data_IF_379408143269
#
_entry.id   IF_379408143269
#
_cell.length_a   1.000
_cell.length_b   1.000
_cell.length_c   1.000
_cell.angle_alpha   90.00
_cell.angle_beta   90.00
_cell.angle_gamma   90.00
#
_symmetry.space_group_name_H-M   'P 1'
#
loop_
_entity.id
_entity.type
_entity.pdbx_description
1 polymer ?
#
# COMPACT_ATOMS: atom_id res chain seq x y z
N UNK A 1 -41.99 -8.51 26.41
CA UNK A 1 -42.53 -10.19 26.18
C UNK A 1 -41.46 -11.07 25.25
N UNK A 2 -41.39 -10.41 23.47
CA UNK A 2 -40.68 -11.21 22.18
C UNK A 2 -39.00 -10.94 23.44
N UNK A 3 -38.64 -9.55 23.86
CA UNK A 3 -37.00 -9.79 24.05
C UNK A 3 -36.87 -11.11 25.19
N UNK A 4 -37.75 -11.23 26.29
CA UNK A 4 -37.44 -12.23 27.03
C UNK A 4 -37.46 -13.79 26.19
N UNK A 5 -37.86 -14.04 25.51
CA UNK A 5 -38.31 -15.35 25.03
C UNK A 5 -37.12 -15.23 24.21
N UNK A 6 -36.73 -14.60 23.57
CA UNK A 6 -35.36 -14.37 22.71
C UNK A 6 -34.13 -14.50 23.74
N UNK A 7 -33.85 -13.67 24.92
CA UNK A 7 -32.82 -14.48 25.58
C UNK A 7 -32.98 -16.03 26.31
N UNK A 8 -34.33 -16.42 26.64
CA UNK A 8 -34.05 -17.32 26.67
C UNK A 8 -34.29 -18.67 25.82
N UNK A 9 -34.32 -18.53 24.95
CA UNK A 9 -34.25 -19.09 23.71
C UNK A 9 -32.38 -19.27 23.44
N UNK A 10 -31.76 -18.53 23.58
CA UNK A 10 -30.07 -18.14 23.82
C UNK A 10 -29.18 -18.34 24.75
N UNK A 11 -30.34 -18.49 25.42
CA UNK A 11 -29.53 -19.70 26.87
C UNK A 11 -30.04 -20.87 27.13
N UNK A 12 -30.94 -21.12 26.66
CA UNK A 12 -30.97 -22.87 25.99
C UNK A 12 -30.47 -23.94 25.32
N UNK A 13 -30.29 -22.90 24.35
CA UNK A 13 -29.54 -23.60 22.86
C UNK A 13 -28.32 -23.29 22.50
N UNK A 14 -27.16 -23.25 23.22
CA UNK A 14 -26.18 -22.63 23.61
C UNK A 14 -25.36 -23.27 22.57
N UNK A 15 -24.91 -24.52 22.07
CA UNK A 15 -24.67 -24.96 21.09
C UNK A 15 -24.95 -24.37 19.94
N UNK A 16 -26.19 -23.89 19.65
CA UNK A 16 -26.77 -23.61 18.17
C UNK A 16 -26.41 -21.73 18.01
N UNK A 17 -26.71 -21.11 19.38
CA UNK A 17 -25.74 -19.73 19.43
C UNK A 17 -24.66 -19.81 19.60
N UNK A 18 -23.48 -21.13 19.54
CA UNK A 18 -22.17 -20.88 19.41
C UNK A 18 -21.65 -20.74 18.01
N UNK A 19 -22.74 -21.84 17.03
CA UNK A 19 -21.88 -22.09 15.92
C UNK A 19 -22.71 -20.32 15.37
N UNK A 20 -23.55 -19.62 15.59
CA UNK A 20 -24.04 -18.74 15.02
C UNK A 20 -22.97 -17.16 15.19
N UNK A 21 -22.56 -17.98 16.64
CA UNK A 21 -22.01 -16.48 17.36
C UNK A 21 -20.51 -16.77 15.98
N UNK A 22 -19.92 -18.38 15.39
CA UNK A 22 -18.56 -17.99 15.20
C UNK A 22 -18.65 -17.99 14.02
N UNK A 23 -19.90 -18.32 13.14
CA UNK A 23 -19.82 -17.22 11.75
C UNK A 23 -20.24 -15.70 12.19
N UNK A 24 -20.81 -15.40 12.53
CA UNK A 24 -20.62 -14.31 12.82
C UNK A 24 -19.83 -13.19 12.86
N UNK A 25 -18.75 -13.96 13.88
CA UNK A 25 -17.56 -13.46 13.95
C UNK A 25 -16.74 -13.69 12.62
N UNK A 26 -16.73 -14.52 11.90
CA UNK A 26 -16.43 -14.76 10.85
C UNK A 26 -16.45 -13.62 9.47
N UNK A 27 -17.07 -13.59 9.20
CA UNK A 27 -18.67 -12.59 8.32
C UNK A 27 -17.58 -11.21 8.82
N UNK A 28 -18.06 -10.91 10.25
CA UNK A 28 -17.79 -9.42 10.45
C UNK A 28 -16.46 -9.35 10.69
N UNK A 29 -15.47 -10.15 10.69
CA UNK A 29 -13.65 -9.52 10.96
C UNK A 29 -13.87 -9.30 9.53
N UNK A 30 -14.00 -10.62 8.50
CA UNK A 30 -13.55 -10.42 7.44
C UNK A 30 -13.49 -9.38 6.60
N UNK A 31 -15.01 -8.91 6.71
CA UNK A 31 -15.63 -7.30 6.31
C UNK A 31 -14.78 -6.30 7.01
N UNK A 32 -14.62 -6.63 7.96
CA UNK A 32 -13.78 -5.31 8.77
C UNK A 32 -12.36 -5.46 8.17
N UNK A 33 -11.88 -6.56 8.11
CA UNK A 33 -10.41 -6.51 7.10
C UNK A 33 -10.37 -5.72 6.19
N UNK A 34 -11.45 -6.68 5.20
CA UNK A 34 -11.52 -6.12 3.95
C UNK A 34 -11.90 -4.47 3.34
N UNK A 35 -12.41 -3.74 4.39
CA UNK A 35 -12.62 -2.51 4.36
C UNK A 35 -11.56 -1.63 4.85
N UNK A 36 -11.09 -2.37 5.67
CA UNK A 36 -9.91 -1.70 6.61
C UNK A 36 -8.72 -1.68 5.41
N UNK A 37 -8.24 -2.83 4.83
CA UNK A 37 -7.27 -2.68 3.51
C UNK A 37 -8.13 -1.77 2.80
N UNK A 38 -8.92 -1.65 2.10
CA UNK A 38 -9.26 -0.23 1.08
C UNK A 38 -9.28 0.59 1.61
N UNK A 39 -9.44 1.11 3.04
CA UNK A 39 -8.93 2.50 3.52
C UNK A 39 -7.58 2.96 3.45
N UNK A 40 -6.79 1.78 3.71
CA UNK A 40 -5.15 1.78 3.87
C UNK A 40 -4.61 1.78 2.49
N UNK A 41 -5.20 1.30 1.45
CA UNK A 41 -5.28 1.57 0.13
C UNK A 41 -5.85 2.80 -0.71
N UNK A 42 -6.90 3.22 -0.36
CA UNK A 42 -7.11 4.99 -0.50
C UNK A 42 -6.15 5.88 0.03
N UNK A 43 -5.54 5.61 1.12
CA UNK A 43 -4.42 6.21 1.92
C UNK A 43 -3.28 6.14 0.94
N UNK A 44 -2.49 5.39 0.67
CA UNK A 44 -1.51 5.34 -0.18
C UNK A 44 -1.86 5.90 -1.27
N UNK A 45 -2.88 5.45 -1.89
CA UNK A 45 -2.44 6.08 -3.42
C UNK A 45 -3.25 7.63 -3.25
N UNK A 46 -3.92 8.47 -2.14
CA UNK A 46 -3.44 9.59 -2.41
C UNK A 46 -2.60 10.28 -2.02
N UNK A 47 -1.89 9.71 -1.11
CA UNK A 47 -0.41 9.86 -0.91
C UNK A 47 0.48 10.31 -2.11
N UNK A 48 0.28 8.65 -2.70
CA UNK A 48 1.23 9.01 -3.95
C UNK A 48 0.71 9.88 -5.39
N UNK A 49 -0.70 9.94 -4.99
CA UNK A 49 -0.87 11.38 -5.88
C UNK A 49 -0.49 12.54 -5.07
N UNK A 50 -0.51 12.96 -4.19
CA UNK A 50 -0.04 14.31 -3.96
C UNK A 50 1.44 14.35 -3.77
N UNK A 51 1.72 13.45 -4.41
CA UNK A 51 3.76 13.60 -3.95
C UNK A 51 3.50 13.09 -5.85
N UNK A 52 2.90 12.40 -6.84
CA UNK A 52 3.21 12.69 -7.93
C UNK A 52 3.35 14.15 -8.82
N UNK A 53 1.81 14.47 -8.73
CA UNK A 53 0.91 15.90 -8.55
C UNK A 53 1.25 16.86 -8.92
N UNK A 54 2.42 16.55 -7.41
CA UNK A 54 3.20 18.52 -7.06
C UNK A 54 4.27 18.33 -7.56
N UNK A 55 4.77 17.02 -8.26
CA UNK A 55 6.25 16.95 -8.56
C UNK A 55 5.90 17.07 -10.36
N UNK A 56 6.95 17.82 -11.18
CA UNK A 56 7.39 17.93 -12.76
C UNK A 56 8.77 16.97 -13.02
N UNK A 57 8.74 16.27 -13.56
CA UNK A 57 9.85 15.87 -13.87
C UNK A 57 10.41 16.48 -15.58
N UNK A 58 12.03 16.52 -15.48
CA UNK A 58 12.21 16.90 -16.58
C UNK A 58 13.50 15.77 -17.28
N UNK A 59 13.13 15.10 -18.55
CA UNK A 59 15.11 14.42 -18.58
C UNK A 59 14.85 14.91 -20.17
N UNK A 60 16.20 13.99 -20.51
CA UNK A 60 16.26 14.20 -22.01
C UNK A 60 15.55 12.84 -22.79
N UNK A 61 15.17 12.78 -23.79
CA UNK A 61 14.53 11.58 -24.02
C UNK A 61 15.49 10.76 -24.41
N UNK A 62 17.11 10.83 -24.86
CA UNK A 62 18.00 9.93 -24.67
C UNK A 62 18.12 9.17 -23.51
N UNK A 63 17.92 9.74 -21.91
CA UNK A 63 18.05 9.53 -20.96
C UNK A 63 19.78 9.89 -20.66
N UNK A 64 20.45 10.82 -21.04
CA UNK A 64 21.27 10.97 -20.87
C UNK A 64 21.93 12.51 -20.41
N UNK A 65 22.74 12.79 -19.37
CA UNK A 65 22.91 13.74 -18.64
C UNK A 65 22.98 15.29 -19.78
N UNK A 66 22.27 16.24 -18.95
CA UNK A 66 22.27 17.36 -19.40
C UNK A 66 22.80 18.74 -18.22
N UNK A 67 23.07 19.92 -19.16
CA UNK A 67 23.55 20.90 -18.32
C UNK A 67 22.63 21.23 -17.60
N UNK A 68 22.63 21.59 -16.12
CA UNK A 68 21.66 22.35 -15.55
C UNK A 68 21.59 23.77 -15.69
N UNK A 69 22.15 24.60 -16.57
CA UNK A 69 22.70 26.09 -16.44
C UNK A 69 21.58 26.48 -17.49
N UNK A 70 20.86 25.11 -18.62
CA UNK A 70 20.26 25.58 -19.63
C UNK A 70 18.48 25.91 -18.87
N UNK A 71 18.53 25.67 -17.64
CA UNK A 71 17.28 25.54 -16.77
C UNK A 71 17.51 26.68 -15.32
N UNK A 72 18.31 27.68 -15.29
CA UNK A 72 18.38 28.85 -14.87
C UNK A 72 17.02 29.56 -14.51
N UNK A 73 16.62 29.94 -15.82
CA UNK A 73 15.15 30.90 -16.08
C UNK A 73 14.33 30.48 -15.08
N UNK A 74 13.74 28.56 -14.82
CA UNK A 74 12.62 28.61 -14.22
C UNK A 74 12.88 28.74 -12.43
N UNK A 75 13.38 29.25 -11.96
CA UNK A 75 13.39 30.04 -10.86
C UNK A 75 11.96 31.19 -10.85
N UNK A 76 12.56 31.94 -11.82
CA UNK A 76 11.08 33.34 -12.45
C UNK A 76 9.45 32.89 -12.54
N UNK A 77 9.35 31.72 -12.67
CA UNK A 77 8.14 30.67 -12.91
C UNK A 77 7.24 30.63 -11.17
N UNK A 78 6.11 31.49 -11.46
CA UNK A 78 5.13 31.24 -10.36
C UNK A 78 4.49 30.01 -9.97
N UNK A 79 4.34 29.87 -8.55
CA UNK A 79 3.55 28.22 -8.52
C UNK A 79 4.74 27.27 -8.11
N UNK A 80 6.22 27.37 -8.68
CA UNK A 80 7.13 26.53 -8.11
C UNK A 80 7.46 26.73 -6.85
N UNK A 81 7.51 25.15 -5.86
CA UNK A 81 8.12 25.73 -4.56
C UNK A 81 9.67 25.50 -4.04
N UNK A 82 9.59 24.10 -4.53
CA UNK A 82 11.17 23.93 -4.30
C UNK A 82 11.84 23.32 -5.98
N UNK A 83 12.83 23.31 -6.22
CA UNK A 83 13.18 22.26 -7.39
C UNK A 83 14.66 21.36 -6.64
N UNK A 84 14.98 20.04 -7.48
CA UNK A 84 16.02 19.49 -7.33
C UNK A 84 16.63 18.54 -8.63
N UNK A 85 17.69 18.44 -8.47
CA UNK A 85 18.55 18.19 -9.86
C UNK A 85 18.53 17.16 -8.92
N UNK A 86 18.70 15.44 -9.57
CA UNK A 86 19.48 14.46 -10.00
C UNK A 86 20.02 13.79 -10.71
N UNK A 87 21.43 13.17 -10.69
CA UNK A 87 22.07 12.73 -11.07
C UNK A 87 21.91 11.36 -11.15
N UNK A 88 21.92 10.03 -11.73
CA UNK A 88 21.83 8.74 -11.75
C UNK A 88 22.78 8.45 -12.62
N UNK A 89 23.52 7.69 -12.35
CA UNK A 89 24.58 7.13 -13.30
C UNK A 89 25.09 5.47 -12.03
N UNK A 90 26.61 5.25 -13.15
CA UNK A 90 27.21 4.29 -12.41
C UNK A 90 29.00 4.45 -12.17
N UNK A 91 29.05 3.77 -10.82
CA UNK A 91 30.32 3.99 -10.32
C UNK A 91 30.94 2.57 -9.96
N UNK A 92 31.70 2.33 -9.29
CA UNK A 92 32.62 1.44 -9.18
C UNK A 92 33.41 1.38 -7.70
N UNK A 93 33.03 0.24 -7.20
CA UNK A 93 33.64 0.04 -5.90
C UNK A 93 34.85 -0.13 -5.73
N UNK A 94 35.55 0.74 -4.89
CA UNK A 94 37.20 0.48 -5.10
C UNK A 94 37.43 -0.51 -3.37
N UNK A 95 38.05 -1.52 -3.65
CA UNK A 95 38.46 -2.41 -2.54
C UNK A 95 37.15 -3.49 -2.22
N UNK A 96 36.29 -3.62 -2.46
CA UNK A 96 34.75 -3.90 -2.21
C UNK A 96 34.29 -5.20 -3.27
N UNK A 97 33.35 -5.48 -2.99
CA UNK A 97 32.66 -6.46 -3.26
C UNK A 97 31.17 -6.34 -3.55
N UNK A 98 30.04 -5.99 -5.03
CA UNK A 98 29.04 -6.02 -5.11
C UNK A 98 28.29 -7.27 -4.64
N UNK A 99 26.55 -7.29 -4.32
CA UNK A 99 25.79 -8.18 -4.25
C UNK A 99 25.57 -8.78 -5.26
N UNK A 100 25.66 -9.83 -5.23
CA UNK A 100 25.41 -11.39 -6.91
C UNK A 100 24.32 -11.68 -6.40
N UNK A 101 23.25 -11.41 -7.74
CA UNK A 101 21.58 -12.00 -7.94
C UNK A 101 21.95 -13.73 -7.02
N UNK A 102 20.92 -13.56 -5.91
CA UNK A 102 20.37 -15.02 -5.54
C UNK A 102 20.31 -16.26 -6.58
N UNK A 103 19.87 -15.56 -7.75
CA UNK A 103 19.33 -16.53 -8.70
C UNK A 103 20.68 -16.99 -9.67
N UNK A 104 21.57 -16.72 -9.03
CA UNK A 104 22.92 -17.51 -9.82
C UNK A 104 23.18 -17.79 -11.54
N UNK A 105 22.25 -16.02 -11.95
CA UNK A 105 22.79 -16.12 -13.02
C UNK A 105 24.00 -14.68 -13.08
N UNK A 106 25.17 -15.30 -13.64
CA UNK A 106 25.90 -14.23 -13.92
C UNK A 106 26.51 -14.52 -15.15
N UNK A 107 26.72 -13.53 -15.43
CA UNK A 107 27.31 -13.58 -17.05
C UNK A 107 29.02 -13.98 -16.77
N UNK A 108 29.27 -14.82 -17.36
CA UNK A 108 31.07 -15.05 -17.58
C UNK A 108 31.55 -14.51 -18.30
N UNK A 109 31.09 -13.70 -19.11
CA UNK A 109 31.86 -12.96 -20.41
C UNK A 109 31.54 -11.30 -20.03
N UNK A 110 31.35 -10.79 -18.55
CA UNK A 110 31.47 -9.49 -18.75
C UNK A 110 32.72 -8.71 -18.24
N UNK A 111 32.92 -8.11 -18.91
CA UNK A 111 34.49 -7.58 -18.85
C UNK A 111 34.84 -7.22 -17.41
N UNK A 112 36.33 -7.09 -17.25
CA UNK A 112 36.99 -6.29 -16.02
C UNK A 112 36.50 -5.06 -15.57
N UNK A 113 36.27 -3.96 -16.38
CA UNK A 113 36.10 -2.92 -16.33
C UNK A 113 34.35 -2.43 -15.83
N UNK A 114 33.80 -3.57 -16.30
CA UNK A 114 32.26 -3.85 -15.45
C UNK A 114 32.02 -4.70 -14.29
N UNK A 115 32.63 -5.16 -14.20
CA UNK A 115 32.44 -6.05 -12.61
C UNK A 115 32.67 -4.61 -11.73
N UNK A 116 31.71 -5.25 -10.43
CA UNK A 116 31.54 -4.50 -9.08
C UNK A 116 30.79 -3.14 -9.75
N UNK A 117 30.13 -2.80 -10.52
CA UNK A 117 29.62 -1.96 -10.96
C UNK A 117 28.18 -1.43 -9.28
N UNK A 118 28.16 -0.66 -9.69
CA UNK A 118 26.83 0.21 -8.05
C UNK A 118 26.45 1.06 -8.84
N UNK A 119 25.00 1.56 -8.89
CA UNK A 119 24.08 2.44 -9.25
C UNK A 119 24.24 3.17 -8.36
N UNK A 120 24.72 4.57 -8.66
CA UNK A 120 24.64 5.78 -8.29
C UNK A 120 23.38 6.38 -8.26
N UNK A 121 23.02 7.61 -7.69
CA UNK A 121 21.56 8.45 -7.44
C UNK A 121 21.92 9.66 -6.72
N UNK A 122 22.32 10.61 -7.29
CA UNK A 122 22.36 11.86 -6.35
C UNK A 122 21.72 12.77 -6.01
N UNK A 123 21.07 13.46 -5.47
CA UNK A 123 19.97 14.08 -5.20
C UNK A 123 20.58 15.07 -3.32
N UNK A 124 19.97 16.51 -3.29
CA UNK A 124 19.99 16.60 -2.38
C UNK A 124 18.73 16.55 -0.91
N UNK A 125 17.93 16.17 -0.97
CA UNK A 125 16.54 16.08 -0.24
C UNK A 125 16.04 14.65 -0.19
N UNK A 126 16.80 13.78 0.33
CA UNK A 126 15.92 12.22 -0.08
C UNK A 126 15.32 11.98 0.64
N UNK A 127 14.18 12.76 1.43
CA UNK A 127 13.06 12.49 1.70
C UNK A 127 12.24 12.98 0.55
N UNK A 128 12.65 13.85 -0.38
CA UNK A 128 11.35 13.93 -1.73
C UNK A 128 12.25 13.20 -3.11
N UNK A 129 13.22 12.05 -2.68
CA UNK A 129 13.47 11.28 -3.23
C UNK A 129 12.43 10.06 -3.93
N UNK A 130 11.94 10.37 -5.48
CA UNK A 130 10.86 8.52 -5.15
C UNK A 130 10.69 7.51 -4.71
N UNK A 131 12.10 6.66 -4.73
CA UNK A 131 11.95 5.56 -3.96
C UNK A 131 11.94 5.87 -2.76
N UNK A 132 12.32 6.85 -2.09
CA UNK A 132 12.39 7.45 -0.36
C UNK A 132 10.56 7.42 -0.20
N UNK A 133 10.45 9.00 -1.03
CA UNK A 133 9.35 9.04 -0.74
C UNK A 133 7.97 8.41 -1.32
N UNK A 134 7.78 7.73 -1.97
CA UNK A 134 7.04 6.14 -2.49
C UNK A 134 7.06 4.81 -1.49
N UNK A 135 7.66 5.17 -0.50
CA UNK A 135 8.24 3.31 1.02
C UNK A 135 8.74 2.78 0.10
N UNK A 136 8.78 2.56 -1.10
CA UNK A 136 10.20 1.47 -1.99
C UNK A 136 11.80 1.21 -1.20
N UNK A 137 12.02 2.15 -0.97
CA UNK A 137 13.43 2.32 0.38
C UNK A 137 12.95 3.05 1.71
N UNK A 138 13.20 2.48 2.84
CA UNK A 138 13.74 3.20 4.64
C UNK A 138 14.75 3.02 4.48
N UNK A 139 15.03 3.93 5.48
CA UNK A 139 16.39 3.79 6.06
C UNK A 139 16.39 3.35 7.39
N UNK A 140 17.17 1.85 7.65
CA UNK A 140 16.75 0.92 8.31
C UNK A 140 17.61 1.63 9.72
N UNK A 141 19.10 2.60 9.68
CA UNK A 141 20.00 2.99 10.95
C UNK A 141 20.10 3.68 10.19
N UNK A 142 20.83 4.78 10.77
CA UNK A 142 21.78 5.95 10.52
C UNK A 142 20.72 6.86 10.61
N UNK A 143 21.23 7.60 9.59
CA UNK A 143 19.87 8.97 8.75
C UNK A 143 20.44 9.41 7.60
N UNK A 144 19.02 10.12 6.78
CA UNK A 144 19.02 10.41 5.48
C UNK A 144 20.08 11.12 5.18
N UNK A 145 20.14 11.55 3.53
CA UNK A 145 21.27 12.89 3.19
C UNK A 145 20.60 13.88 3.04
N UNK A 146 21.16 14.90 3.35
CA UNK A 146 20.25 16.37 3.57
C UNK A 146 21.15 17.24 3.17
N UNK A 147 20.41 18.00 2.77
CA UNK A 147 20.82 19.68 1.87
C UNK A 147 22.06 20.11 2.68
N UNK A 148 23.24 20.03 1.78
CA UNK A 148 24.80 20.52 2.74
C UNK A 148 25.71 19.40 2.88
N UNK A 149 25.32 18.36 3.04
CA UNK A 149 25.87 17.11 3.47
C UNK A 149 27.12 16.88 2.21
N UNK A 150 28.45 16.90 2.76
CA UNK A 150 29.32 16.30 1.74
C UNK A 150 30.04 15.28 2.12
N UNK A 151 30.60 14.44 1.09
CA UNK A 151 31.20 13.36 1.02
C UNK A 151 30.47 12.15 2.14
N UNK A 152 29.59 12.64 1.87
CA UNK A 152 28.15 11.09 2.57
C UNK A 152 27.34 10.09 1.67
N UNK A 153 27.22 8.93 2.20
CA UNK A 153 26.63 8.00 1.36
C UNK A 153 25.96 7.39 2.61
N UNK A 154 24.75 6.30 1.82
CA UNK A 154 23.63 5.80 1.80
C UNK A 154 24.15 4.96 1.30
N UNK A 155 24.09 3.56 1.91
CA UNK A 155 24.53 1.73 1.39
C UNK A 155 22.85 1.27 1.43
N UNK A 156 22.95 0.29 0.66
CA UNK A 156 21.80 -0.66 0.92
C UNK A 156 22.76 -1.69 1.93
N UNK A 157 21.63 -2.14 3.05
CA UNK A 157 21.90 -3.02 4.03
C UNK A 157 22.57 -3.96 4.04
N UNK A 158 22.12 -4.69 2.56
CA UNK A 158 22.99 -5.94 2.44
C UNK A 158 24.36 -6.00 1.78
N UNK A 159 24.42 -4.75 1.00
CA UNK A 159 25.90 -4.17 0.79
C UNK A 159 26.67 -4.33 1.86
N UNK A 160 26.68 -3.67 2.61
CA UNK A 160 26.94 -3.17 3.87
C UNK A 160 27.21 -4.92 4.27
N UNK A 161 26.35 -5.70 5.01
CA UNK A 161 26.48 -6.66 5.56
C UNK A 161 27.60 -7.53 4.83
N UNK A 162 27.63 -7.58 3.36
CA UNK A 162 28.49 -8.00 2.70
C UNK A 162 30.29 -7.96 2.86
N UNK A 163 29.82 -6.72 2.81
CA UNK A 163 31.62 -6.13 3.39
C UNK A 163 31.99 -5.30 4.64
N UNK A 164 31.06 -5.85 5.71
CA UNK A 164 31.68 -5.48 6.70
C UNK A 164 31.65 -4.48 7.21
N UNK A 165 30.99 -3.39 6.29
CA UNK A 165 30.62 -1.84 6.76
C UNK A 165 29.50 -1.34 7.86
N UNK A 166 30.24 -0.13 8.33
CA UNK A 166 29.09 0.00 9.79
C UNK A 166 29.30 1.68 9.18
N UNK A 167 28.10 2.59 9.54
CA UNK A 167 28.02 3.74 9.64
C UNK A 167 29.23 3.93 10.31
N UNK A 168 29.43 5.53 9.31
CA UNK A 168 31.22 6.33 10.39
C UNK A 168 32.36 5.51 9.31
N UNK A 169 32.06 4.46 8.83
CA UNK A 169 33.14 3.37 7.81
C UNK A 169 33.11 4.27 6.43
N UNK A 170 34.42 4.53 5.71
CA UNK A 170 34.55 5.33 4.67
C UNK A 170 34.95 4.21 3.46
N UNK A 171 34.25 4.34 2.54
CA UNK A 171 34.20 4.03 0.83
C UNK A 171 35.19 4.36 0.07
N UNK A 172 35.70 4.18 -0.97
CA UNK A 172 35.86 4.91 -1.81
C UNK A 172 35.26 4.37 -3.67
N UNK A 173 34.70 5.10 -4.25
CA UNK A 173 33.87 5.11 -5.27
C UNK A 173 34.39 5.67 -6.53
N UNK A 174 35.06 4.73 -7.75
CA UNK A 174 34.89 5.83 -8.63
C UNK A 174 34.14 6.08 -9.29
N UNK A 175 33.55 7.34 -10.09
CA UNK A 175 32.65 8.01 -10.55
C UNK A 175 33.18 8.53 -11.70
N UNK A 176 32.44 7.65 -12.61
CA UNK A 176 33.41 7.91 -14.03
C UNK A 176 35.04 7.61 -13.85
N UNK A 177 35.79 8.53 -14.38
CA UNK A 177 37.05 8.65 -14.34
C UNK A 177 38.19 9.07 -12.44
N UNK A 178 37.14 9.55 -11.80
CA UNK A 178 37.68 10.38 -10.63
C UNK A 178 36.64 9.50 -9.66
N UNK A 179 38.17 9.31 -8.58
CA UNK A 179 37.96 8.73 -7.14
C UNK A 179 37.72 9.61 -6.41
N UNK A 180 36.53 9.29 -5.02
CA UNK A 180 36.35 9.95 -4.55
C UNK A 180 36.45 9.26 -2.53
N UNK A 181 36.45 9.96 -2.20
CA UNK A 181 36.23 8.77 -0.44
C UNK A 181 35.17 9.51 -0.05
N UNK A 182 34.04 8.32 0.43
CA UNK A 182 32.82 8.89 0.95
C UNK A 182 32.67 8.37 2.77
N UNK A 183 32.20 8.80 3.51
CA UNK A 183 31.68 8.12 4.78
C UNK A 183 29.99 7.84 4.94
N UNK A 184 29.95 6.65 5.33
CA UNK A 184 28.32 5.92 5.62
C UNK A 184 27.69 6.64 6.01
N UNK A 185 26.79 7.54 6.28
CA UNK A 185 25.95 8.06 7.25
C UNK A 185 24.57 7.31 7.63
N UNK A 186 24.32 6.06 6.83
CA UNK A 186 23.12 5.65 6.92
C UNK A 186 23.14 4.35 6.27
N UNK A 187 21.57 3.46 6.65
CA UNK A 187 21.67 1.90 5.95
C UNK A 187 20.49 1.91 5.61
N UNK A 188 20.37 1.68 4.11
CA UNK A 188 18.68 1.41 3.74
C UNK A 188 18.23 0.11 3.47
N UNK A 189 17.15 -0.07 3.31
CA UNK A 189 16.55 -1.64 2.96
C UNK A 189 15.03 -1.13 1.95
N UNK A 190 14.97 -2.40 1.34
CA UNK A 190 13.87 -2.31 0.33
C UNK A 190 14.19 -2.63 -1.18
N UNK A 191 13.34 -3.04 -2.19
CA UNK A 191 13.82 -3.48 -3.45
C UNK A 191 12.84 -2.92 -3.74
N UNK A 192 13.15 -2.04 -4.87
CA UNK A 192 12.81 -1.59 -6.41
C UNK A 192 12.52 -2.66 -7.29
N UNK A 193 11.52 -2.75 -8.14
CA UNK A 193 11.20 -3.62 -9.34
C UNK A 193 12.33 -3.49 -10.43
N UNK A 194 13.03 -4.31 -10.88
CA UNK A 194 14.35 -4.89 -11.11
C UNK A 194 14.29 -5.20 -12.44
N UNK A 195 14.85 -4.61 -13.59
CA UNK A 195 15.19 -4.85 -14.68
C UNK A 195 16.63 -5.49 -15.01
N UNK A 196 17.08 -6.86 -15.13
CA UNK A 196 18.19 -7.03 -15.34
C UNK A 196 18.64 -7.26 -16.70
N UNK A 197 19.52 -6.19 -16.61
CA UNK A 197 20.35 -5.98 -18.07
C UNK A 197 21.55 -7.04 -18.06
N UNK A 198 21.91 -7.81 -17.09
CA UNK A 198 23.10 -8.22 -16.93
C UNK A 198 24.14 -7.47 -15.99
N UNK A 199 24.30 -6.69 -15.36
CA UNK A 199 25.08 -5.72 -14.83
C UNK A 199 24.71 -5.68 -13.38
N UNK A 200 26.28 -5.61 -12.03
CA UNK A 200 25.26 -5.70 -10.44
C UNK A 200 24.98 -4.25 -10.32
N UNK A 201 24.90 -3.41 -11.14
CA UNK A 201 24.32 -2.03 -10.88
C UNK A 201 22.60 -1.96 -11.01
N UNK A 202 22.64 -3.07 -11.56
CA UNK A 202 20.94 -2.93 -11.69
C UNK A 202 20.31 -3.86 -10.53
N UNK A 203 20.58 -4.24 -9.58
CA UNK A 203 20.40 -4.03 -8.63
C UNK A 203 20.12 -3.46 -7.55
N UNK A 204 19.13 -3.37 -6.35
CA UNK A 204 18.89 -2.43 -5.44
C UNK A 204 20.26 -2.47 -4.43
N UNK A 205 20.52 -3.65 -3.93
CA UNK A 205 21.39 -3.79 -2.84
C UNK A 205 22.24 -2.98 -3.16
N UNK A 206 23.00 -3.16 -4.73
CA UNK A 206 23.78 -2.42 -5.16
C UNK A 206 23.90 -0.80 -5.14
N UNK A 207 22.68 0.00 -5.18
CA UNK A 207 22.69 1.39 -5.12
C UNK A 207 22.96 2.01 -3.86
N UNK A 208 23.67 3.25 -4.40
CA UNK A 208 24.22 3.89 -3.26
C UNK A 208 23.48 5.62 -3.57
N UNK A 209 23.27 6.24 -2.83
CA UNK A 209 22.78 7.26 -2.55
C UNK A 209 23.58 8.19 -1.95
N UNK A 210 23.71 9.38 -2.88
CA UNK A 210 24.75 10.82 -2.11
C UNK A 210 24.15 12.33 -2.99
N UNK A 211 24.74 13.07 -1.66
CA UNK A 211 24.48 14.42 -2.05
C UNK A 211 24.82 14.91 -3.71
N UNK A 212 23.60 16.07 -4.45
CA UNK A 212 23.89 16.12 -5.51
C UNK A 212 25.14 17.15 -5.90
N UNK A 213 25.61 17.91 -5.31
CA UNK A 213 26.52 19.10 -5.28
C UNK A 213 27.72 18.47 -4.67
N UNK A 214 27.61 17.50 -3.86
CA UNK A 214 28.90 16.69 -4.17
C UNK A 214 29.52 15.60 -4.96
N UNK A 215 28.39 15.11 -5.73
CA UNK A 215 28.63 14.44 -6.51
C UNK A 215 29.27 14.95 -8.10
N UNK A 216 28.82 16.60 -8.03
CA UNK A 216 29.30 17.05 -8.97
C UNK A 216 30.73 17.74 -8.69
N UNK A 217 31.59 17.67 -7.73
CA UNK A 217 32.68 18.22 -7.20
C UNK A 217 33.15 16.92 -7.37
N UNK A 218 33.02 16.23 -7.39
CA UNK A 218 33.69 14.58 -8.10
C UNK A 218 33.75 13.80 -9.27
N UNK A 219 32.50 14.59 -9.95
CA UNK A 219 32.69 14.53 -11.70
C UNK A 219 33.30 15.87 -12.35
N UNK A 220 34.04 17.00 -11.72
CA UNK A 220 34.15 17.99 -12.01
C UNK A 220 35.40 18.43 -12.90
N UNK A 221 36.37 17.03 -13.37
CA UNK A 221 37.11 16.54 -14.21
C UNK A 221 36.84 16.75 -15.62
N UNK A 222 35.84 16.42 -15.88
CA UNK A 222 35.02 15.76 -17.32
C UNK A 222 34.89 16.88 -18.07
N UNK A 223 34.71 17.88 -18.33
CA UNK A 223 34.68 18.81 -19.23
C UNK A 223 33.78 20.47 -18.80
N UNK A 224 34.36 21.53 -18.48
CA UNK A 224 34.41 22.79 -18.49
C UNK A 224 33.30 23.09 -17.35
N UNK A 225 33.76 22.71 -16.27
CA UNK A 225 33.13 23.15 -14.93
C UNK A 225 31.77 23.01 -14.92
N UNK A 226 30.98 22.61 -16.23
CA UNK A 226 29.55 22.87 -16.24
C UNK A 226 28.51 21.45 -15.33
N UNK A 227 27.68 21.81 -14.00
CA UNK A 227 26.74 20.77 -13.78
C UNK A 227 26.11 20.43 -14.19
N UNK A 228 25.71 18.91 -14.64
CA UNK A 228 25.18 17.68 -15.57
C UNK A 228 24.23 17.76 -13.85
N UNK A 229 22.88 16.98 -14.72
CA UNK A 229 22.00 16.40 -14.22
C UNK A 229 21.12 15.11 -14.82
N UNK A 230 20.53 13.88 -14.74
CA UNK A 230 19.67 13.58 -15.39
C UNK A 230 18.36 13.79 -15.57
N UNK A 231 17.91 14.40 -14.53
CA UNK A 231 16.26 14.93 -14.09
C UNK A 231 16.31 16.05 -13.18
N UNK A 232 15.49 16.89 -13.70
CA UNK A 232 15.48 17.82 -13.22
C UNK A 232 13.60 17.41 -12.56
N UNK A 233 13.37 17.80 -10.84
CA UNK A 233 12.23 18.05 -10.46
C UNK A 233 12.25 18.96 -10.15
N UNK A 234 10.99 19.38 -10.02
CA UNK A 234 9.91 20.83 -9.55
C UNK A 234 9.06 20.35 -8.93
N UNK A 235 8.86 20.97 -7.87
CA UNK A 235 7.81 21.13 -6.80
C UNK A 235 7.00 21.96 -6.97
N UNK A 236 5.76 21.41 -6.79
CA UNK A 236 4.75 22.74 -7.01
C UNK A 236 3.94 22.84 -5.29
N UNK A 237 3.84 24.44 -5.14
CA UNK A 237 3.19 24.73 -4.37
C UNK A 237 1.40 24.24 -4.37
N UNK A 238 0.77 24.15 -5.28
CA UNK A 238 -0.33 23.84 -5.98
C UNK A 238 -0.72 23.12 -7.05
N UNK A 239 -1.10 21.41 -6.51
CA UNK A 239 -0.87 20.70 -8.30
C UNK A 239 -2.19 20.59 -8.70
N UNK A 240 -3.01 21.02 -8.78
CA UNK A 240 -3.60 21.96 -9.49
C UNK A 240 -3.37 22.62 -10.71
N UNK A 241 -2.50 23.69 -10.65
CA UNK A 241 -1.96 24.49 -11.20
C UNK A 241 -0.59 23.95 -12.09
N UNK A 242 -0.39 22.78 -12.13
CA UNK A 242 0.18 21.62 -13.14
C UNK A 242 0.67 22.05 -13.97
N UNK A 243 -0.60 22.13 -14.98
CA UNK A 243 -0.82 22.03 -16.52
C UNK A 243 -0.08 23.29 -17.06
N UNK A 244 -0.57 24.59 -16.26
CA UNK A 244 -0.20 25.78 -15.67
C UNK A 244 1.35 25.96 -15.73
N UNK A 245 1.70 25.23 -15.30
CA UNK A 245 3.41 25.42 -14.99
C UNK A 245 4.13 24.51 -15.64
N UNK A 246 3.68 23.53 -16.65
CA UNK A 246 4.12 23.18 -17.41
C UNK A 246 4.37 23.85 -18.85
N UNK A 247 3.20 24.85 -19.18
CA UNK A 247 3.17 25.23 -19.75
C UNK A 247 4.12 26.95 -19.87
N UNK A 248 4.26 27.51 -18.99
CA UNK A 248 5.30 27.87 -18.50
C UNK A 248 6.72 27.96 -18.21
N UNK A 249 6.79 26.22 -18.06
CA UNK A 249 8.16 26.22 -18.18
C UNK A 249 8.56 25.63 -19.83
N UNK A 250 7.49 25.46 -20.95
CA UNK A 250 7.60 25.48 -22.31
C UNK A 250 8.13 26.44 -22.77
N UNK A 251 7.79 27.90 -22.17
CA UNK A 251 8.02 29.09 -22.89
C UNK A 251 10.09 29.52 -22.64
N UNK A 252 10.54 28.44 -21.45
CA UNK A 252 11.99 28.92 -21.68
C UNK A 252 12.36 28.46 -23.16
N UNK A 253 13.29 29.43 -23.45
CA UNK A 253 13.85 29.14 -24.91
C UNK A 253 15.05 27.45 -24.75
N UNK A 254 14.51 26.56 -24.98
CA UNK A 254 15.31 25.25 -25.18
C UNK A 254 14.73 24.56 -26.19
N UNK A 255 15.21 23.99 -27.03
CA UNK A 255 14.59 22.15 -27.95
C UNK A 255 14.17 21.42 -27.14
N UNK A 256 12.19 21.74 -26.95
CA UNK A 256 11.63 20.81 -25.70
C UNK A 256 11.36 19.49 -26.59
N UNK A 257 11.66 19.81 -27.86
CA UNK A 257 11.91 18.02 -28.53
C UNK A 257 12.98 17.13 -28.18
N UNK A 258 13.45 17.63 -27.35
CA UNK A 258 14.41 16.39 -26.84
C UNK A 258 14.48 16.43 -25.53
N UNK A 259 13.11 16.60 -24.77
CA UNK A 259 13.23 16.48 -23.60
C UNK A 259 11.83 16.00 -23.27
N UNK A 260 11.50 15.03 -22.00
CA UNK A 260 10.49 14.53 -21.84
C UNK A 260 9.82 15.60 -20.67
N UNK A 261 9.14 16.11 -20.49
CA UNK A 261 8.47 17.06 -19.35
C UNK A 261 7.33 15.97 -19.26
N UNK A 262 7.37 15.68 -17.63
CA UNK A 262 5.90 14.99 -17.19
C UNK A 262 6.27 15.03 -15.85
N UNK A 263 5.05 14.12 -15.26
CA UNK A 263 5.13 13.85 -13.63
C UNK A 263 5.82 12.54 -13.79
N UNK A 264 6.81 12.13 -12.69
CA UNK A 264 7.97 11.61 -12.78
C UNK A 264 6.95 9.80 -12.05
N UNK A 265 6.33 9.50 -13.57
CA UNK A 265 5.75 8.80 -13.15
C UNK A 265 6.07 6.91 -13.47
N UNK A 266 7.51 6.74 -13.78
CA UNK A 266 8.10 4.36 -14.12
C UNK A 266 7.51 4.39 -12.65
N UNK A 267 7.99 4.77 -11.51
CA UNK A 267 8.01 3.61 -10.61
C UNK A 267 6.79 4.48 -9.93
N UNK A 268 5.91 4.74 -9.99
CA UNK A 268 4.54 5.48 -9.59
C UNK A 268 3.66 4.76 -10.66
N UNK A 269 3.73 4.57 -11.79
CA UNK A 269 2.54 3.71 -12.83
C UNK A 269 2.64 1.85 -12.27
N UNK A 270 3.85 1.66 -11.77
CA UNK A 270 3.82 0.31 -10.99
C UNK A 270 3.26 0.18 -9.88
N UNK A 271 3.59 1.41 -8.95
CA UNK A 271 2.86 0.93 -7.71
C UNK A 271 1.78 1.09 -7.68
N UNK A 272 1.08 2.25 -8.28
CA UNK A 272 -0.81 2.49 -8.97
C UNK A 272 -0.90 1.52 -9.36
N UNK A 273 -0.36 0.65 -10.44
CA UNK A 273 -0.78 -0.74 -10.63
C UNK A 273 -1.11 -1.41 -10.12
N UNK A 274 0.18 -1.87 -9.09
CA UNK A 274 -0.21 -2.51 -8.17
C UNK A 274 -1.26 -2.41 -7.07
N UNK A 275 -1.38 -1.33 -6.24
CA UNK A 275 -2.23 -0.31 -5.57
C UNK A 275 -3.79 -0.87 -6.28
N UNK A 276 -4.20 -0.55 -7.29
CA UNK A 276 -5.10 -0.70 -8.01
C UNK A 276 -5.71 -1.81 -7.70
N UNK A 277 -4.70 -3.30 -8.09
CA UNK A 277 -5.52 -4.46 -8.59
C UNK A 277 -5.30 -5.02 -7.12
N UNK A 278 -4.78 -4.63 -6.15
CA UNK A 278 -4.73 -4.77 -4.62
C UNK A 278 -6.67 -4.38 -4.35
N UNK A 279 -6.74 -3.19 -4.84
CA UNK A 279 -7.77 -2.49 -4.43
C UNK A 279 -9.23 -3.43 -5.24
N UNK A 280 -9.24 -3.79 -6.32
CA UNK A 280 -10.32 -4.78 -7.16
C UNK A 280 -10.02 -5.94 -6.39
N UNK A 281 -9.35 -6.90 -6.18
CA UNK A 281 -9.20 -8.10 -5.53
C UNK A 281 -9.87 -8.02 -3.94
N UNK A 282 -9.54 -7.21 -3.02
CA UNK A 282 -10.01 -6.67 -1.66
C UNK A 282 -11.52 -6.67 -1.94
N UNK A 283 -12.46 -5.51 -3.17
CA UNK A 283 -13.45 -5.51 -3.27
C UNK A 283 -13.86 -6.74 -4.00
N UNK A 284 -13.72 -7.31 -5.00
CA UNK A 284 -14.53 -8.58 -5.00
C UNK A 284 -14.23 -9.39 -3.76
N UNK A 285 -13.47 -10.07 -3.24
CA UNK A 285 -13.68 -10.06 -1.75
C UNK A 285 -14.65 -9.81 -0.62
N UNK A 286 -14.55 -8.65 -0.44
CA UNK A 286 -15.51 -8.21 0.29
C UNK A 286 -16.94 -8.57 -0.74
N UNK A 287 -17.78 -8.09 -1.51
CA UNK A 287 -18.64 -9.07 -2.54
C UNK A 287 -19.11 -10.17 -2.25
N UNK A 288 -18.00 -11.36 -2.17
CA UNK A 288 -17.92 -12.98 -2.05
C UNK A 288 -18.60 -12.92 -1.29
N UNK A 289 -17.69 -12.20 0.14
CA UNK A 289 -17.93 -12.50 1.79
C UNK A 289 -19.56 -12.01 2.06
N UNK A 290 -20.34 -11.00 1.24
CA UNK A 290 -21.25 -10.50 1.97
C UNK A 290 -22.20 -11.20 1.05
N UNK A 291 -22.05 -11.58 -0.08
CA UNK A 291 -23.04 -12.75 -0.80
C UNK A 291 -23.13 -13.91 -0.38
N UNK A 292 -21.89 -14.49 0.46
CA UNK A 292 -21.34 -16.11 1.07
C UNK A 292 -22.00 -15.66 2.16
N UNK A 293 -21.97 -14.71 2.95
CA UNK A 293 -22.62 -13.91 4.28
C UNK A 293 -24.13 -14.83 4.47
N UNK A 294 -24.17 -14.26 3.67
CA UNK A 294 -26.07 -13.94 3.17
C UNK A 294 -26.57 -15.08 3.15
N UNK A 295 -25.59 -16.19 1.98
CA UNK A 295 -26.52 -17.33 1.94
C UNK A 295 -26.35 -18.67 2.99
N UNK A 296 -25.01 -18.35 3.51
CA UNK A 296 -24.89 -19.23 5.33
C UNK A 296 -25.48 -18.84 6.01
N UNK A 297 -26.01 -17.41 6.52
CA UNK A 297 -26.91 -17.35 7.18
C UNK A 297 -28.20 -17.18 7.01
N UNK A 298 -28.78 -17.15 5.39
CA UNK A 298 -30.19 -17.50 5.18
C UNK A 298 -30.58 -19.33 5.41
N UNK A 299 -29.08 -20.59 5.17
CA UNK A 299 -29.29 -21.17 4.83
C UNK A 299 -29.41 -21.79 6.50
N UNK A 300 -28.75 -21.54 7.60
CA UNK A 300 -28.65 -21.62 8.85
C UNK A 300 -29.76 -21.08 9.42
N UNK A 301 -30.54 -20.22 8.99
CA UNK A 301 -32.20 -19.63 9.41
C UNK A 301 -33.17 -20.69 8.97
N UNK A 302 -33.08 -21.16 7.86
CA UNK A 302 -34.09 -22.61 7.32
C UNK A 302 -34.09 -23.32 7.92
N UNK A 303 -32.79 -24.08 8.58
CA UNK A 303 -33.02 -25.08 9.40
C UNK A 303 -33.66 -24.72 10.40
N UNK A 304 -33.08 -23.50 11.63
CA UNK A 304 -33.54 -22.99 12.38
C UNK A 304 -35.09 -22.98 12.72
N UNK A 305 -35.97 -21.86 11.63
CA UNK A 305 -37.21 -22.29 11.81
C UNK A 305 -37.70 -23.78 11.68
N UNK A 306 -37.36 -24.52 10.71
CA UNK A 306 -37.50 -25.97 10.49
C UNK A 306 -37.51 -27.07 11.69
N UNK A 307 -36.67 -26.80 12.83
CA UNK A 307 -36.67 -27.20 13.96
C UNK A 307 -38.21 -26.69 15.49
N UNK A 308 -38.46 -25.38 14.71
CA UNK A 308 -39.18 -24.83 15.85
C UNK A 308 -40.33 -24.91 14.86
N UNK A 309 -40.85 -25.06 14.44
CA UNK A 309 -42.12 -25.40 13.27
C UNK A 309 -43.04 -25.41 14.49
N UNK A 310 -43.07 -26.42 15.40
CA UNK A 310 -44.10 -26.54 16.68
C UNK A 310 -44.09 -25.23 17.29
N UNK A 311 -43.42 -24.82 17.49
CA UNK A 311 -43.10 -23.74 18.83
C UNK A 311 -44.23 -22.54 17.70
N UNK A 312 -43.64 -22.49 16.55
CA UNK A 312 -44.40 -21.62 15.81
C UNK A 312 -45.73 -21.69 15.90
N UNK A 313 -46.07 -22.83 15.17
CA UNK A 313 -47.59 -23.35 15.05
C UNK A 313 -48.22 -22.81 16.59
N UNK A 314 -47.79 -22.99 17.38
CA UNK A 314 -48.51 -22.88 19.08
C UNK A 314 -48.60 -21.07 19.39
N UNK A 315 -47.84 -20.57 18.50
CA UNK A 315 -47.81 -19.08 18.92
C UNK A 315 -48.46 -18.57 18.08
N UNK A 316 -48.65 -18.95 16.86
CA UNK A 316 -49.84 -18.49 16.11
C UNK A 316 -51.06 -19.38 16.47
N UNK A 317 -51.29 -20.37 17.43
CA UNK A 317 -52.33 -20.58 17.56
C UNK A 317 -52.85 -19.48 18.53
N UNK A 318 -52.11 -18.97 19.51
CA UNK A 318 -52.83 -18.48 20.39
C UNK A 318 -52.78 -16.94 19.95
N UNK A 319 -52.68 -16.43 18.49
CA UNK A 319 -52.79 -15.23 17.90
C UNK A 319 -51.53 -14.67 17.81
N UNK A 320 -50.70 -14.78 17.59
CA UNK A 320 -49.66 -14.13 17.43
C UNK A 320 -49.15 -13.42 16.32
N UNK A 321 -49.16 -12.87 15.37
CA UNK A 321 -48.79 -12.83 14.06
C UNK A 321 -47.59 -13.07 13.68
N UNK A 322 -47.23 -13.46 12.59
CA UNK A 322 -46.42 -13.85 11.77
C UNK A 322 -45.36 -12.73 12.06
N UNK A 323 -45.32 -11.65 11.87
CA UNK A 323 -44.07 -10.37 12.12
C UNK A 323 -43.24 -10.20 13.27
N UNK A 324 -44.40 -10.70 14.25
CA UNK A 324 -44.11 -10.80 15.82
C UNK A 324 -42.98 -11.69 15.95
N UNK A 325 -43.24 -12.86 15.44
CA UNK A 325 -42.24 -13.66 15.30
C UNK A 325 -41.08 -14.13 14.79
N UNK A 326 -40.91 -13.19 13.37
CA UNK A 326 -40.11 -12.45 12.70
C UNK A 326 -39.03 -11.74 13.34
N UNK A 327 -39.66 -10.71 14.03
CA UNK A 327 -39.09 -9.69 14.87
C UNK A 327 -38.29 -10.31 16.22
N UNK A 328 -39.12 -11.66 16.55
CA UNK A 328 -38.26 -12.39 17.80
C UNK A 328 -36.80 -12.87 17.21
N UNK A 329 -37.11 -13.20 15.72
CA UNK A 329 -35.31 -14.41 15.29
C UNK A 329 -34.42 -12.98 15.13
N UNK A 330 -35.54 -11.81 14.64
CA UNK A 330 -34.10 -10.80 14.21
C UNK A 330 -33.49 -10.30 15.85
N UNK A 331 -34.11 -10.11 16.62
CA UNK A 331 -33.48 -9.92 17.83
C UNK A 331 -32.60 -10.86 18.72
N UNK A 332 -33.40 -12.13 18.27
CA UNK A 332 -32.30 -13.45 18.81
C UNK A 332 -30.66 -13.48 18.33
N UNK A 333 -30.59 -12.82 16.49
CA UNK A 333 -29.44 -13.11 16.08
C UNK A 333 -28.90 -11.27 16.24
N UNK A 334 -29.54 -10.27 16.75
CA UNK A 334 -28.92 -8.95 16.98
C UNK A 334 -28.23 -9.22 18.74
N UNK A 335 -28.69 -9.26 19.62
CA UNK A 335 -28.12 -10.51 20.75
C UNK A 335 -26.90 -11.12 20.39
N UNK A 336 -27.18 -11.85 19.20
CA UNK A 336 -25.54 -12.57 19.67
C UNK A 336 -24.62 -11.98 18.71
N UNK A 337 -24.97 -10.84 17.85
CA UNK A 337 -23.83 -10.15 17.00
C UNK A 337 -23.65 -9.23 17.80
N UNK A 338 -23.70 -8.36 19.37
CA UNK A 338 -23.00 -8.11 20.03
C UNK A 338 -21.98 -8.29 20.62
N UNK A 339 -21.49 -9.85 21.56
CA UNK A 339 -20.53 -10.23 21.53
C UNK A 339 -19.80 -10.59 20.67
N UNK A 340 -20.34 -10.80 18.91
CA UNK A 340 -19.52 -11.12 17.83
C UNK A 340 -18.86 -9.88 17.46
N UNK A 341 -19.56 -8.72 17.88
CA UNK A 341 -18.20 -7.84 17.47
C UNK A 341 -17.59 -6.79 18.32
N UNK A 342 -17.18 -7.32 19.79
CA UNK A 342 -16.34 -7.79 20.27
C UNK A 342 -14.83 -8.09 19.67
N UNK A 343 -15.54 -9.94 19.46
CA UNK A 343 -14.14 -10.88 18.91
C UNK A 343 -13.73 -10.03 17.84
N UNK A 344 -14.56 -10.20 16.82
CA UNK A 344 -14.18 -9.63 15.58
C UNK A 344 -13.47 -8.67 14.99
N UNK A 345 -13.98 -7.83 16.11
CA UNK A 345 -12.64 -6.38 16.13
C UNK A 345 -11.17 -7.03 16.58
N UNK A 346 -10.99 -7.81 17.86
CA UNK A 346 -9.71 -8.56 17.91
C UNK A 346 -9.04 -9.12 16.90
N UNK A 347 -10.11 -10.18 16.15
CA UNK A 347 -9.61 -10.92 14.94
C UNK A 347 -8.82 -10.55 13.73
N UNK A 348 -9.79 -9.36 13.61
CA UNK A 348 -10.00 -8.31 12.55
C UNK A 348 -8.76 -7.44 12.57
N UNK A 349 -8.23 -7.38 13.63
CA UNK A 349 -7.02 -6.78 13.48
C UNK A 349 -5.52 -7.30 14.09
N UNK A 350 -6.06 -8.72 14.45
CA UNK A 350 -4.86 -9.42 14.01
C UNK A 350 -5.11 -9.60 12.21
N UNK A 351 -5.54 -10.21 11.39
CA UNK A 351 -5.97 -10.67 9.97
C UNK A 351 -4.75 -9.12 9.26
N UNK A 352 -5.89 -7.75 9.90
CA UNK A 352 -5.36 -6.71 9.38
C UNK A 352 -3.20 -6.60 9.32
N UNK A 353 -3.54 -6.69 10.56
CA UNK A 353 -1.67 -6.46 10.98
C UNK A 353 -0.84 -7.70 9.91
N UNK A 354 -1.10 -9.04 10.21
CA UNK A 354 -0.72 -10.07 9.49
C UNK A 354 -0.90 -9.46 7.91
N UNK A 355 -1.61 -9.20 7.03
CA UNK A 355 -1.54 -9.09 5.75
C UNK A 355 -1.44 -7.65 5.34
N UNK A 356 -1.71 -6.87 6.08
CA UNK A 356 -1.11 -5.23 5.48
C UNK A 356 -0.03 -5.17 6.05
N UNK A 357 1.00 -5.65 6.86
CA UNK A 357 2.70 -5.51 6.70
C UNK A 357 3.38 -6.38 5.87
N UNK A 358 2.65 -7.23 5.50
CA UNK A 358 3.43 -8.12 3.51
C UNK A 358 3.17 -6.95 2.69
N UNK A 359 1.84 -6.25 2.65
CA UNK A 359 1.42 -6.20 1.35
C UNK A 359 1.84 -3.97 1.61
N UNK A 360 2.22 -3.68 2.62
CA UNK A 360 2.19 -2.40 3.21
C UNK A 360 3.61 -2.32 4.20
N UNK A 361 4.56 -2.17 3.76
CA UNK A 361 5.71 -1.86 4.29
C UNK A 361 5.77 -0.58 4.92
N UNK A 362 5.27 -0.65 6.15
CA UNK A 362 5.55 1.01 6.70
C UNK A 362 4.35 2.03 7.05
N UNK A 363 3.53 1.31 6.36
CA UNK A 363 2.23 2.47 6.68
C UNK A 363 1.29 2.11 7.51
N UNK A 364 1.29 0.84 7.85
CA UNK A 364 0.28 0.32 9.25
C UNK A 364 0.38 1.11 10.45
N UNK A 365 -0.02 2.48 10.17
CA UNK A 365 -0.66 3.29 11.82
C UNK A 365 -1.34 2.69 12.19
N UNK A 366 -1.09 2.07 13.67
CA UNK A 366 -1.85 1.22 14.54
C UNK A 366 -2.89 1.65 15.15
N UNK A 367 -3.57 2.85 14.41
CA UNK A 367 -4.46 3.52 14.27
C UNK A 367 -5.86 3.20 14.32
N UNK A 368 -7.03 2.96 15.22
CA UNK A 368 -7.91 2.29 15.35
C UNK A 368 -8.80 2.85 14.34
N UNK A 369 -9.44 2.25 13.26
CA UNK A 369 -10.12 3.07 12.94
C UNK A 369 -12.00 2.26 13.03
N UNK A 370 -12.08 3.11 13.89
CA UNK A 370 -13.81 3.15 13.76
C UNK A 370 -14.58 3.47 13.21
N UNK A 371 -14.53 3.83 12.25
CA UNK A 371 -15.23 4.34 11.14
C UNK A 371 -15.83 3.08 10.64
N UNK A 372 -14.45 2.45 9.87
CA UNK A 372 -14.40 1.52 9.08
C UNK A 372 -14.79 0.34 9.82
N UNK A 373 -14.84 0.33 11.07
CA UNK A 373 -15.72 -0.61 11.83
C UNK A 373 -16.82 -0.62 11.94
N UNK A 374 -17.56 0.47 12.12
CA UNK A 374 -19.08 0.48 12.55
C UNK A 374 -19.63 0.73 11.17
N UNK A 375 -19.36 0.98 10.06
CA UNK A 375 -19.04 0.76 8.97
C UNK A 375 -19.60 -0.93 8.34
N UNK A 376 -18.57 -1.62 8.53
CA UNK A 376 -19.01 -2.76 8.64
C UNK A 376 -19.87 -3.58 9.42
N UNK A 377 -20.22 -3.14 10.88
CA UNK A 377 -21.18 -3.37 11.40
C UNK A 377 -22.58 -3.22 10.98
N UNK A 378 -22.94 -1.95 10.32
CA UNK A 378 -23.88 -1.69 9.72
C UNK A 378 -24.17 -2.74 8.32
N UNK A 379 -23.26 -3.47 8.08
CA UNK A 379 -23.25 -3.69 6.22
C UNK A 379 -23.79 -5.27 7.01
N UNK A 380 -23.44 -5.73 8.30
CA UNK A 380 -23.70 -6.97 8.79
C UNK A 380 -25.36 -7.32 9.71
N UNK A 381 -25.72 -6.14 10.06
CA UNK A 381 -27.09 -5.82 10.60
C UNK A 381 -27.84 -6.26 9.12
N UNK A 382 -27.22 -5.20 7.93
CA UNK A 382 -28.32 -5.30 6.25
C UNK A 382 -28.10 -7.12 5.92
N UNK A 383 -27.31 -7.61 5.91
CA UNK A 383 -27.11 -9.08 5.72
C UNK A 383 -28.29 -9.79 6.88
N UNK A 384 -28.04 -9.56 7.92
CA UNK A 384 -28.59 -10.33 9.45
C UNK A 384 -30.38 -10.19 8.78
N UNK A 385 -30.91 -9.02 8.19
CA UNK A 385 -32.16 -8.85 8.43
C UNK A 385 -32.88 -9.31 6.66
N UNK A 386 -31.48 -8.66 5.05
CA UNK A 386 -31.95 -9.91 4.50
C UNK A 386 -32.09 -11.42 4.59
N UNK A 387 -30.95 -12.03 5.69
CA UNK A 387 -30.84 -13.41 5.32
C UNK A 387 -32.38 -13.77 6.27
N UNK A 388 -32.82 -12.99 7.45
CA UNK A 388 -33.94 -13.75 7.72
C UNK A 388 -35.25 -13.12 6.92
N UNK A 389 -35.00 -12.38 5.91
CA UNK A 389 -36.07 -12.16 5.05
C UNK A 389 -36.38 -13.52 4.08
N UNK A 390 -35.48 -13.60 3.44
CA UNK A 390 -35.44 -14.93 2.88
C UNK A 390 -35.43 -16.69 3.27
N UNK A 391 -34.99 -16.08 4.84
CA UNK A 391 -34.99 -17.57 5.49
C UNK A 391 -36.32 -17.73 5.79
N UNK A 392 -37.00 -16.65 6.44
CA UNK A 392 -38.43 -16.94 6.23
C UNK A 392 -39.67 -16.62 5.52
N UNK A 393 -38.93 -16.59 4.09
CA UNK A 393 -40.25 -16.34 3.01
C UNK A 393 -40.65 -17.65 2.66
N UNK A 394 -40.47 -19.13 2.76
CA UNK A 394 -40.66 -20.68 3.03
C UNK A 394 -41.71 -20.72 4.20
N UNK A 395 -41.90 -19.75 4.88
CA UNK A 395 -42.94 -19.76 6.38
C UNK A 395 -43.86 -18.56 5.89
N UNK A 396 -43.53 -17.71 5.53
CA UNK A 396 -44.33 -16.51 5.86
C UNK A 396 -45.54 -16.56 4.18
N UNK A 397 -45.04 -17.52 3.08
CA UNK A 397 -46.23 -17.57 2.16
C UNK A 397 -46.85 -19.27 2.82
N UNK A 398 -46.91 -19.85 3.70
CA UNK A 398 -47.30 -20.87 3.82
C UNK A 398 -48.82 -20.38 4.98
N UNK A 399 -50.21 -20.80 4.58
CA UNK A 399 -51.19 -20.83 5.57
C UNK A 399 -51.13 -21.25 6.77
N UNK A 400 -51.43 -20.81 7.89
CA UNK A 400 -51.12 -21.46 9.54
C UNK A 400 -51.65 -22.43 9.30
N UNK A 401 -52.81 -23.35 8.95
CA UNK A 401 -53.27 -24.49 9.06
C UNK A 401 -52.44 -25.75 7.89
N UNK A 402 -51.38 -24.89 6.87
CA UNK A 402 -50.92 -26.05 6.28
C UNK A 402 -49.08 -26.16 7.06
N UNK A 403 -48.94 -24.96 8.33
CA UNK A 403 -47.69 -24.93 9.06
C UNK A 403 -48.43 -26.22 10.48
N UNK A 404 -49.78 -26.18 10.85
CA UNK A 404 -49.98 -26.86 11.75
C UNK A 404 -50.32 -28.75 10.74
N UNK A 405 -50.53 -28.87 10.06
CA UNK A 405 -50.99 -30.19 9.02
C UNK A 405 -49.75 -31.07 9.33
N UNK A 406 -48.30 -30.35 9.07
CA UNK A 406 -46.84 -31.23 8.94
C UNK A 406 -46.87 -31.45 10.49
N UNK A 407 -48.02 -31.24 11.55
CA UNK A 407 -47.72 -32.43 12.68
C UNK A 407 -47.84 -32.78 13.19
N UNK A 408 -49.09 -33.60 12.58
CA UNK A 408 -49.41 -34.94 12.94
C UNK A 408 -49.41 -36.11 11.76
#
# INVERSE_FOLDING_TARGET
MILKNAVAYITRKKNRTFIIFIVLVLILSSLYSCLRIMGLNNSVEKNLYKLSNSAISVMLNSEQNFNIDKFKNINNIKGIDEKYFQYDGVGKLVNYKVVESEQGVSRDDVPEDLKNLVSISAFNNMKKHNLFSSGVFSIKSGRNIENGDTNKVIIHEDLAAKNGLKIGDKIKLMLEKNEGEFEIIGLFTGKKQEKFNGLSSDFSENMIFMNYDYSQKVLKNLDDNKKVATKLYIYLNSPEKMNDVINEIKKIDLEWENYKVGTDNNNFDEIRETVSSVKYIVMIMSILIMVGGLVVLSLILILWIRERVFEIGVLLSIGISKFKIIMQFILELLIVTIPSMVVSFFVGNVIINQVGSKIFTNIITNAINWDKFLISYGILIGIIVLSIIFGSMAFLVKKPKEILSKMS
#
